data_IF_526901162917
#
_entry.id   IF_526901162917
#
_cell.length_a   1.000
_cell.length_b   1.000
_cell.length_c   1.000
_cell.angle_alpha   90.00
_cell.angle_beta   90.00
_cell.angle_gamma   90.00
#
_symmetry.space_group_name_H-M   'P 1'
#
loop_
_entity.id
_entity.type
_entity.pdbx_description
1 polymer ?
#
# COMPACT_ATOMS: atom_id res chain seq x y z
N UNK A 1 9.07 2.45 -15.67
CA UNK A 1 8.71 1.78 -16.66
C UNK A 1 9.04 2.76 -17.95
N UNK A 2 9.60 2.21 -18.85
CA UNK A 2 10.02 3.15 -20.21
C UNK A 2 8.77 2.27 -20.99
N UNK A 3 7.69 3.39 -21.34
CA UNK A 3 6.25 3.42 -22.08
C UNK A 3 6.52 3.66 -23.29
N UNK A 4 7.81 4.37 -23.85
CA UNK A 4 8.30 4.85 -25.43
C UNK A 4 8.11 3.91 -26.37
N UNK A 5 8.87 2.59 -26.19
CA UNK A 5 8.90 2.00 -27.19
C UNK A 5 7.65 1.49 -27.67
N UNK A 6 6.18 1.79 -27.44
CA UNK A 6 5.09 0.95 -27.48
C UNK A 6 4.50 2.00 -28.66
N UNK A 7 3.48 1.18 -29.69
CA UNK A 7 2.66 1.79 -30.48
C UNK A 7 1.19 2.72 -29.66
N UNK A 8 1.04 3.67 -29.90
CA UNK A 8 0.19 4.61 -29.27
C UNK A 8 -1.36 4.24 -29.54
N UNK A 9 -1.46 2.83 -29.67
CA UNK A 9 -2.99 1.69 -29.44
C UNK A 9 -2.28 0.93 -27.94
N UNK A 10 -1.01 1.06 -27.80
CA UNK A 10 -0.34 0.15 -27.11
C UNK A 10 -0.05 0.81 -25.62
N UNK A 11 0.36 2.28 -25.67
CA UNK A 11 0.21 2.88 -24.35
C UNK A 11 -1.30 3.33 -23.95
N UNK A 12 -2.08 3.81 -25.00
CA UNK A 12 -3.93 3.75 -24.25
C UNK A 12 -4.04 2.66 -23.33
N UNK A 13 -3.68 1.48 -24.17
CA UNK A 13 -3.99 0.10 -23.64
C UNK A 13 -3.56 -0.32 -22.11
N UNK A 14 -1.98 0.06 -22.06
CA UNK A 14 -1.22 0.11 -20.88
C UNK A 14 -2.08 1.18 -19.91
N UNK A 15 -2.30 2.34 -20.57
CA UNK A 15 -2.32 3.75 -19.10
C UNK A 15 -4.15 2.90 -18.52
N UNK A 16 -5.19 2.40 -19.25
CA UNK A 16 -6.11 1.77 -18.43
C UNK A 16 -5.89 0.48 -17.89
N UNK A 17 -4.71 -0.47 -17.78
CA UNK A 17 -4.35 -1.72 -16.98
C UNK A 17 -4.05 -0.63 -16.27
N UNK A 18 -2.85 0.18 -16.17
CA UNK A 18 -2.62 0.88 -15.12
C UNK A 18 -3.12 1.80 -14.00
N UNK A 19 -4.39 1.67 -14.26
CA UNK A 19 -5.28 3.17 -13.37
C UNK A 19 -6.12 1.95 -13.06
N UNK A 20 -6.80 0.59 -13.54
CA UNK A 20 -6.89 -0.53 -12.97
C UNK A 20 -6.18 -0.91 -11.82
N UNK A 21 -5.09 -1.01 -12.31
CA UNK A 21 -4.33 -2.02 -11.01
C UNK A 21 -3.86 -0.97 -9.58
N UNK A 22 -4.21 0.40 -9.88
CA UNK A 22 -4.05 1.46 -8.78
C UNK A 22 -5.30 0.92 -8.09
N UNK A 23 -6.54 0.99 -8.71
CA UNK A 23 -7.35 0.68 -7.60
C UNK A 23 -7.77 -0.67 -7.04
N UNK A 24 -7.38 -1.38 -7.70
CA UNK A 24 -6.60 -3.03 -7.27
C UNK A 24 -6.20 -2.75 -5.83
N UNK A 25 -5.21 -2.27 -6.08
CA UNK A 25 -3.87 -2.10 -4.92
C UNK A 25 -4.27 -1.39 -4.04
N UNK A 26 -4.33 -0.30 -4.77
CA UNK A 26 -5.67 0.74 -3.00
C UNK A 26 -6.65 -0.27 -2.27
N UNK A 27 -7.50 -1.42 -3.05
CA UNK A 27 -8.47 -1.75 -2.52
C UNK A 27 -7.51 -3.41 -1.51
N UNK A 28 -6.42 -3.83 -2.13
CA UNK A 28 -5.62 -4.63 -1.04
C UNK A 28 -5.23 -4.20 0.46
N UNK A 29 -4.37 -2.36 -0.20
CA UNK A 29 -3.75 -1.84 0.82
C UNK A 29 -4.72 -1.73 1.75
N UNK A 30 -6.37 -1.23 1.65
CA UNK A 30 -7.42 -1.08 2.83
C UNK A 30 -7.63 -2.15 3.13
N UNK A 31 -8.85 -2.70 2.55
CA UNK A 31 -8.44 -4.38 3.53
C UNK A 31 -7.90 -5.10 3.73
N UNK A 32 -6.19 -4.79 3.70
CA UNK A 32 -5.01 -5.88 4.89
C UNK A 32 -4.92 -4.43 6.26
N UNK A 33 -4.91 -3.28 5.36
CA UNK A 33 -4.97 -2.54 6.95
C UNK A 33 -5.71 -2.33 7.81
N UNK A 34 -7.65 -2.57 7.53
CA UNK A 34 -8.15 -3.07 8.19
C UNK A 34 -8.47 -4.06 9.05
N UNK A 35 -7.81 -5.25 8.67
CA UNK A 35 -7.60 -6.84 8.92
C UNK A 35 -6.58 -6.54 10.33
N UNK A 36 -5.50 -5.91 10.05
CA UNK A 36 -4.41 -5.83 11.01
C UNK A 36 -4.29 -4.87 11.62
N UNK A 37 -5.46 -3.86 11.54
CA UNK A 37 -6.13 -3.02 12.68
C UNK A 37 -7.06 -3.52 13.92
N UNK A 38 -7.34 -4.27 13.27
CA UNK A 38 -8.60 -5.42 13.99
C UNK A 38 -7.75 -6.46 14.68
N UNK A 39 -6.95 -6.75 14.46
CA UNK A 39 -6.27 -7.65 14.68
C UNK A 39 -5.32 -7.21 15.64
N UNK A 40 -4.92 -6.47 15.56
CA UNK A 40 -3.84 -5.36 16.86
C UNK A 40 -4.51 -5.07 17.62
N UNK A 41 -6.16 -3.77 17.46
CA UNK A 41 -6.75 -3.66 18.30
C UNK A 41 -7.55 -3.48 18.94
N UNK A 42 -8.50 -4.90 18.30
CA UNK A 42 -9.93 -5.10 19.05
C UNK A 42 -9.62 -6.33 19.98
N UNK A 43 -9.98 -6.17 20.91
CA UNK A 43 -9.77 -7.18 21.91
C UNK A 43 -10.89 -7.62 22.96
N UNK A 44 -12.23 -6.51 23.32
CA UNK A 44 -12.88 -6.66 23.71
C UNK A 44 -14.08 -6.79 23.09
N UNK A 45 -14.81 -8.27 22.77
CA UNK A 45 -15.85 -8.49 22.92
C UNK A 45 -17.13 -8.75 23.28
N UNK A 46 -17.14 -7.86 24.66
CA UNK A 46 -18.67 -8.11 25.53
C UNK A 46 -19.52 -7.01 25.23
N UNK A 47 -19.04 -6.41 23.77
CA UNK A 47 -19.85 -4.76 23.40
C UNK A 47 -19.98 -5.00 22.01
N UNK A 48 -21.46 -4.72 21.13
CA UNK A 48 -20.94 -4.17 19.51
C UNK A 48 -19.99 -2.64 19.09
N UNK A 49 -20.39 -2.11 20.23
CA UNK A 49 -19.43 -0.62 20.08
C UNK A 49 -17.90 -0.93 20.36
N UNK A 50 -17.16 0.06 19.45
CA UNK A 50 -15.63 -0.06 20.09
C UNK A 50 -16.14 0.68 21.52
N UNK A 51 -14.56 0.59 22.09
CA UNK A 51 -14.05 1.48 23.65
C UNK A 51 -13.45 2.25 23.14
N UNK A 52 -13.51 3.70 23.93
CA UNK A 52 -12.69 4.57 23.60
C UNK A 52 -11.05 4.46 23.39
N UNK A 53 -10.71 3.57 24.48
CA UNK A 53 -9.07 2.60 23.91
C UNK A 53 -8.75 2.07 22.49
N UNK A 54 -10.01 1.10 22.26
CA UNK A 54 -9.50 0.58 20.69
C UNK A 54 -9.86 1.60 19.91
N UNK A 55 -11.06 2.66 19.67
CA UNK A 55 -11.23 3.55 18.77
C UNK A 55 -9.71 4.82 18.38
N UNK A 56 -9.27 4.60 19.78
CA UNK A 56 -7.62 5.36 19.58
C UNK A 56 -6.85 4.64 19.22
N UNK A 57 -6.47 3.43 19.82
CA UNK A 57 -5.77 2.26 18.77
C UNK A 57 -5.61 2.19 17.67
N UNK A 58 -6.68 2.24 17.06
CA UNK A 58 -7.36 1.73 15.46
C UNK A 58 -6.25 3.04 15.14
N UNK A 59 -7.18 4.59 15.24
CA UNK A 59 -6.56 5.15 14.55
C UNK A 59 -4.98 5.92 14.85
N UNK A 60 -4.53 5.44 15.97
CA UNK A 60 -2.90 5.56 16.27
C UNK A 60 -2.28 4.11 14.60
N UNK A 61 -2.73 2.96 14.70
CA UNK A 61 -2.80 2.01 13.86
C UNK A 61 -2.75 2.45 12.43
N UNK A 62 -3.64 2.82 11.96
CA UNK A 62 -3.87 3.03 10.71
C UNK A 62 -2.58 4.02 10.65
N UNK A 63 -2.36 5.56 11.03
CA UNK A 63 -1.53 6.63 10.89
C UNK A 63 -0.36 5.80 11.23
N UNK A 64 0.12 5.43 11.85
CA UNK A 64 1.14 4.29 11.95
C UNK A 64 1.85 3.29 10.66
N UNK A 65 0.99 2.47 10.29
CA UNK A 65 1.23 1.85 9.32
C UNK A 65 0.68 2.75 7.72
N UNK A 66 0.37 4.03 7.56
CA UNK A 66 0.48 4.18 6.38
C UNK A 66 1.73 5.08 6.19
N UNK A 67 2.71 5.64 7.71
CA UNK A 67 3.71 6.81 7.55
C UNK A 67 5.06 5.30 7.23
N UNK A 68 4.70 4.07 7.84
CA UNK A 68 5.57 3.14 7.26
C UNK A 68 5.49 2.29 5.97
N UNK A 69 4.34 2.54 5.66
CA UNK A 69 4.28 1.95 4.14
C UNK A 69 4.86 3.25 3.07
N UNK A 70 4.77 4.17 3.72
CA UNK A 70 5.54 5.10 2.76
C UNK A 70 6.92 5.75 3.39
N UNK A 71 7.63 5.14 4.60
CA UNK A 71 9.03 4.91 4.82
C UNK A 71 9.32 3.47 3.88
N UNK A 72 9.14 2.71 3.65
CA UNK A 72 9.52 1.16 3.59
C UNK A 72 9.64 1.65 1.60
N UNK A 73 8.18 2.09 1.11
CA UNK A 73 8.04 2.33 -0.04
C UNK A 73 9.67 3.33 -0.75
N UNK A 74 9.82 4.36 0.44
CA UNK A 74 11.07 5.29 -0.39
C UNK A 74 12.50 4.29 0.11
N UNK A 75 12.36 3.46 1.07
CA UNK A 75 14.02 2.86 0.69
C UNK A 75 13.86 1.66 0.05
N UNK A 76 12.53 0.71 -0.50
CA UNK A 76 12.61 0.41 -1.68
C UNK A 76 13.10 0.96 -2.81
N UNK A 77 12.74 2.05 -3.09
CA UNK A 77 12.95 2.56 -3.92
C UNK A 77 14.56 2.75 -4.38
N UNK A 78 15.14 3.51 -3.05
CA UNK A 78 15.86 3.50 -3.13
C UNK A 78 17.19 2.47 -3.22
N UNK A 79 16.97 1.05 -2.74
CA UNK A 79 17.48 -0.17 -2.91
C UNK A 79 17.62 -0.10 -4.54
N UNK A 80 16.40 -0.54 -4.86
CA UNK A 80 15.99 -1.36 -6.38
C UNK A 80 16.77 -0.24 -7.17
N UNK A 81 16.71 0.98 -7.10
CA UNK A 81 17.89 1.90 -7.94
C UNK A 81 19.31 1.15 -7.74
N UNK A 82 19.86 1.19 -6.79
CA UNK A 82 21.27 0.45 -6.46
C UNK A 82 21.23 -0.87 -6.72
N UNK A 83 20.76 -1.89 -7.14
CA UNK A 83 20.69 -3.04 -7.46
C UNK A 83 20.32 -2.95 -9.02
N UNK A 84 19.82 -2.15 -9.23
CA UNK A 84 19.70 -1.68 -11.21
C UNK A 84 21.63 -1.16 -11.81
N UNK A 85 21.90 -0.17 -10.99
CA UNK A 85 23.19 0.23 -11.07
C UNK A 85 24.77 -1.01 -10.57
N UNK A 86 24.10 -2.10 -10.22
CA UNK A 86 24.88 -2.96 -9.79
C UNK A 86 25.01 -4.06 -10.69
N UNK A 87 23.92 -4.13 -12.05
CA UNK A 87 23.90 -5.12 -12.76
C UNK A 87 25.05 -4.97 -13.61
N UNK A 88 26.01 -6.05 -13.79
CA UNK A 88 26.91 -6.00 -14.91
C UNK A 88 26.45 -5.76 -16.36
N UNK A 89 26.80 -5.26 -16.68
CA UNK A 89 26.88 -5.16 -18.29
C UNK A 89 27.16 -6.16 -19.32
#
# INVERSE_FOLDING_TARGET
>A
MDLTSLSSSEQMQMQRIIEQKQMKDFMNLYSGLVQRCFDGCIHDFTSRALTSKETTCVANCTQKFLKHSERVGARFAEENARLMGQQPQ
#
